data_IF_472923905070
#
_entry.id   IF_472923905070
#
_cell.length_a   1.000
_cell.length_b   1.000
_cell.length_c   1.000
_cell.angle_alpha   90.00
_cell.angle_beta   90.00
_cell.angle_gamma   90.00
#
_symmetry.space_group_name_H-M   'P 1'
#
loop_
_entity.id
_entity.type
_entity.pdbx_description
1 polymer ?
#
# COMPACT_ATOMS: atom_id res chain seq x y z
N UNK A 1 15.10 -13.70 15.52
CA UNK A 1 15.20 -15.23 16.79
C UNK A 1 16.05 -15.82 16.19
N UNK A 2 16.70 -16.59 16.92
CA UNK A 2 17.87 -17.46 16.70
C UNK A 2 17.47 -18.98 16.76
N UNK A 3 17.38 -19.76 15.51
CA UNK A 3 17.15 -20.96 15.97
C UNK A 3 18.19 -21.75 16.74
N UNK A 4 17.66 -22.25 17.88
CA UNK A 4 18.85 -22.93 18.44
C UNK A 4 19.38 -24.62 18.08
N UNK A 5 20.68 -23.79 17.26
CA UNK A 5 20.73 -25.33 16.60
C UNK A 5 21.57 -26.57 16.99
N UNK A 6 21.53 -26.04 18.44
CA UNK A 6 21.95 -27.07 19.50
C UNK A 6 21.35 -28.06 20.06
N UNK A 7 20.06 -27.33 20.38
CA UNK A 7 18.75 -28.05 20.48
C UNK A 7 18.69 -29.46 19.33
N UNK A 8 18.69 -28.66 18.02
CA UNK A 8 18.25 -29.76 17.12
C UNK A 8 19.26 -30.73 16.78
N UNK A 9 20.46 -30.30 16.56
CA UNK A 9 21.59 -31.16 16.87
C UNK A 9 21.25 -32.27 18.22
N UNK A 10 21.08 -31.88 19.28
CA UNK A 10 20.79 -33.00 20.40
C UNK A 10 19.76 -33.87 19.97
N UNK A 11 19.02 -33.18 19.64
CA UNK A 11 17.37 -34.29 19.60
C UNK A 11 17.80 -35.16 17.98
N UNK A 12 18.41 -35.32 17.01
CA UNK A 12 18.65 -36.01 16.18
C UNK A 12 20.07 -36.32 16.67
N UNK A 13 21.23 -36.06 17.43
CA UNK A 13 22.44 -36.73 17.92
C UNK A 13 21.81 -38.25 18.67
N UNK A 14 20.32 -38.16 19.18
CA UNK A 14 20.06 -39.29 20.17
C UNK A 14 19.86 -40.12 19.27
N UNK A 15 19.78 -40.20 17.93
CA UNK A 15 18.94 -41.96 17.15
C UNK A 15 19.48 -41.79 15.50
N UNK A 16 20.52 -40.75 15.66
CA UNK A 16 21.36 -40.86 14.00
C UNK A 16 22.92 -40.54 14.52
N UNK A 17 23.92 -41.11 13.90
CA UNK A 17 25.39 -40.67 14.25
C UNK A 17 25.65 -39.10 13.82
N UNK A 18 26.73 -39.02 14.81
CA UNK A 18 27.07 -37.39 14.67
C UNK A 18 27.18 -36.60 14.12
N UNK A 19 27.90 -36.96 12.74
CA UNK A 19 28.06 -36.30 11.58
C UNK A 19 26.57 -36.72 10.78
N UNK A 20 25.88 -37.23 10.67
CA UNK A 20 24.38 -36.85 10.06
C UNK A 20 23.19 -36.32 10.82
N UNK A 21 23.29 -36.18 12.09
CA UNK A 21 22.93 -35.12 13.09
C UNK A 21 23.19 -33.54 12.78
N UNK A 22 24.48 -33.71 12.56
CA UNK A 22 25.36 -32.10 12.51
C UNK A 22 24.80 -31.79 10.49
N UNK A 23 24.68 -32.66 9.75
CA UNK A 23 24.20 -32.41 8.31
C UNK A 23 22.84 -31.82 8.47
N UNK A 24 22.02 -32.87 9.31
CA UNK A 24 20.50 -32.31 8.58
C UNK A 24 20.50 -30.92 10.37
N UNK A 25 21.03 -30.55 11.41
CA UNK A 25 20.81 -29.36 11.75
C UNK A 25 21.12 -28.33 11.24
N UNK A 26 22.30 -28.43 10.44
CA UNK A 26 22.40 -27.50 9.86
C UNK A 26 22.01 -27.34 8.47
N UNK A 27 21.26 -27.71 8.02
CA UNK A 27 20.25 -27.99 7.21
C UNK A 27 19.02 -27.57 6.74
N UNK A 28 18.28 -27.81 8.40
CA UNK A 28 17.44 -27.28 8.71
C UNK A 28 17.35 -25.80 9.61
N UNK A 29 18.92 -25.17 9.50
CA UNK A 29 18.91 -23.73 10.03
C UNK A 29 19.06 -23.34 9.13
N UNK A 30 19.94 -23.48 7.73
CA UNK A 30 19.66 -22.74 6.55
C UNK A 30 18.16 -22.52 5.98
N UNK A 31 17.50 -23.64 6.03
CA UNK A 31 16.39 -23.65 5.44
C UNK A 31 15.50 -22.34 6.37
N UNK A 32 15.66 -22.25 7.37
CA UNK A 32 14.44 -21.74 8.23
C UNK A 32 15.15 -20.25 8.53
N UNK A 33 16.48 -20.20 8.36
CA UNK A 33 16.86 -18.72 7.56
C UNK A 33 16.27 -18.25 6.67
N UNK A 34 16.63 -19.21 5.49
CA UNK A 34 15.93 -18.56 4.34
C UNK A 34 14.61 -18.71 4.27
N UNK A 35 13.89 -19.11 5.11
CA UNK A 35 12.45 -18.66 5.38
C UNK A 35 11.85 -17.45 5.93
N UNK A 36 12.85 -17.23 7.18
CA UNK A 36 12.81 -15.75 7.91
C UNK A 36 13.30 -14.34 6.66
N UNK A 37 14.15 -15.02 5.92
CA UNK A 37 14.37 -13.78 5.42
C UNK A 37 13.42 -13.65 4.04
N UNK A 38 12.66 -14.76 3.53
CA UNK A 38 11.81 -14.14 3.07
C UNK A 38 10.21 -13.84 3.77
N UNK A 39 10.07 -14.48 4.53
CA UNK A 39 8.84 -13.81 5.48
C UNK A 39 9.09 -12.47 5.98
N UNK A 40 10.36 -11.78 6.09
CA UNK A 40 10.97 -10.33 6.17
C UNK A 40 10.49 -9.40 5.53
N UNK A 41 11.20 -9.94 4.15
CA UNK A 41 10.94 -9.25 2.85
C UNK A 41 9.65 -9.16 2.31
N UNK A 42 8.57 -10.13 2.80
CA UNK A 42 7.24 -10.07 2.55
C UNK A 42 6.73 -9.27 3.61
N UNK A 43 6.83 -9.12 4.74
CA UNK A 43 6.35 -8.25 5.39
C UNK A 43 7.19 -6.29 5.54
N UNK A 44 7.91 -6.73 5.16
CA UNK A 44 8.52 -4.90 4.39
C UNK A 44 7.29 -4.98 3.02
N UNK A 45 7.43 -5.71 2.01
CA UNK A 45 6.09 -5.56 1.30
C UNK A 45 4.98 -5.14 1.32
N UNK A 46 4.34 -5.83 2.92
CA UNK A 46 3.01 -5.68 2.84
C UNK A 46 3.22 -4.08 3.41
N UNK A 47 3.89 -3.82 4.46
CA UNK A 47 3.98 -2.12 4.82
C UNK A 47 4.01 -1.27 3.68
N UNK A 48 5.24 -1.50 2.75
CA UNK A 48 5.14 -0.63 1.76
C UNK A 48 3.52 -0.77 0.84
N UNK A 49 3.34 -1.39 0.78
CA UNK A 49 1.36 -1.85 0.00
C UNK A 49 1.00 -1.27 0.92
N UNK A 50 0.85 -1.21 2.33
CA UNK A 50 -0.59 -0.54 2.95
C UNK A 50 0.23 1.33 3.13
N UNK A 51 1.16 1.58 3.03
CA UNK A 51 2.23 2.74 3.06
C UNK A 51 1.26 3.41 1.56
N UNK A 52 1.82 2.80 0.25
CA UNK A 52 1.41 3.24 -0.65
C UNK A 52 -0.16 3.45 -1.18
N UNK A 53 -0.71 2.28 -0.22
CA UNK A 53 -2.84 2.54 -0.40
C UNK A 53 -3.11 3.74 0.74
N UNK A 54 -2.34 4.11 1.44
CA UNK A 54 -2.39 5.24 2.24
C UNK A 54 -2.17 6.71 1.24
N UNK A 55 -1.01 6.92 1.26
CA UNK A 55 -0.75 7.81 0.28
C UNK A 55 -1.84 8.12 -1.02
N UNK A 56 -1.69 6.67 -1.73
CA UNK A 56 -3.14 7.16 -3.00
C UNK A 56 -4.42 7.61 -2.21
N UNK A 57 -5.01 6.76 -1.34
CA UNK A 57 -6.20 7.54 -0.59
C UNK A 57 -6.25 9.13 -0.59
N UNK A 58 -4.80 9.31 0.19
CA UNK A 58 -5.21 10.83 0.17
C UNK A 58 -5.22 11.47 -1.16
N UNK A 59 -4.02 11.28 -1.63
CA UNK A 59 -4.42 11.99 -3.54
C UNK A 59 -5.41 12.13 -3.92
N UNK A 60 -6.36 11.06 -3.91
CA UNK A 60 -7.75 10.48 -4.09
C UNK A 60 -8.52 12.02 -3.97
N UNK A 61 -8.67 12.24 -2.18
CA UNK A 61 -9.22 12.70 -1.34
C UNK A 61 -9.61 14.19 -1.86
N UNK A 62 -7.70 14.68 -1.77
CA UNK A 62 -7.14 15.87 -2.36
C UNK A 62 -7.50 16.11 -4.26
N UNK A 63 -7.42 14.98 -4.89
CA UNK A 63 -8.21 15.67 -6.04
C UNK A 63 -9.26 15.71 -6.02
N UNK A 64 -10.31 14.88 -5.73
CA UNK A 64 -11.76 14.88 -5.61
C UNK A 64 -11.82 16.45 -5.07
N UNK A 65 -11.21 16.96 -3.74
CA UNK A 65 -11.59 18.14 -3.18
C UNK A 65 -11.43 19.56 -4.46
N UNK A 66 -10.49 19.07 -4.69
CA UNK A 66 -9.79 20.17 -5.78
C UNK A 66 -10.82 20.42 -7.01
N UNK A 67 -11.31 18.89 -7.22
CA UNK A 67 -12.37 19.14 -8.70
C UNK A 67 -13.44 19.67 -7.76
N UNK A 68 -14.03 19.30 -6.67
CA UNK A 68 -15.19 19.83 -6.04
C UNK A 68 -14.95 21.66 -6.15
N UNK A 69 -13.81 22.11 -5.99
CA UNK A 69 -13.31 23.86 -5.71
C UNK A 69 -13.80 24.13 -6.88
N UNK A 70 -12.95 23.50 -8.35
CA UNK A 70 -13.05 24.21 -9.33
C UNK A 70 -14.47 24.17 -10.13
N UNK A 71 -15.39 23.19 -9.50
CA UNK A 71 -16.99 22.93 -9.73
C UNK A 71 -17.53 24.38 -9.23
N UNK A 72 -17.41 25.01 -8.18
CA UNK A 72 -17.96 25.99 -7.99
C UNK A 72 -17.29 26.96 -8.75
N UNK A 73 -16.06 27.19 -8.94
CA UNK A 73 -15.76 28.18 -9.77
C UNK A 73 -16.92 28.41 -11.36
N UNK A 74 -17.05 27.36 -11.76
CA UNK A 74 -17.28 26.99 -12.82
C UNK A 74 -18.80 27.29 -12.66
N UNK A 75 -19.99 27.05 -11.81
CA UNK A 75 -20.86 27.03 -12.12
C UNK A 75 -21.72 28.60 -11.50
N UNK A 76 -20.64 29.20 -10.57
CA UNK A 76 -20.66 31.10 -10.54
C UNK A 76 -20.77 31.69 -12.09
N UNK A 77 -19.63 31.26 -13.01
CA UNK A 77 -18.90 31.51 -14.37
C UNK A 77 -20.72 31.24 -14.56
N UNK A 78 -21.46 30.07 -14.71
CA UNK A 78 -22.14 29.70 -15.54
C UNK A 78 -23.87 30.68 -15.30
N UNK A 79 -23.97 31.16 -14.05
CA UNK A 79 -25.00 32.06 -13.63
C UNK A 79 -24.61 33.23 -14.36
N UNK A 80 -23.43 33.82 -14.59
CA UNK A 80 -23.22 35.24 -15.06
C UNK A 80 -23.66 34.82 -16.42
N UNK A 81 -22.89 34.26 -17.39
CA UNK A 81 -23.35 33.85 -18.47
C UNK A 81 -24.71 33.80 -18.49
N UNK A 82 -25.47 33.10 -18.28
CA UNK A 82 -26.88 32.92 -18.32
C UNK A 82 -27.54 34.32 -17.87
N UNK A 83 -27.34 35.20 -17.01
CA UNK A 83 -28.22 36.25 -16.46
C UNK A 83 -27.92 37.19 -17.32
N UNK A 84 -26.54 37.49 -18.24
CA UNK A 84 -26.09 37.85 -19.65
C UNK A 84 -26.90 38.00 -20.32
N UNK A 85 -27.35 36.60 -21.19
CA UNK A 85 -28.31 36.16 -22.20
C UNK A 85 -29.65 36.53 -21.52
N UNK A 86 -29.92 35.97 -20.70
CA UNK A 86 -31.43 36.58 -20.51
C UNK A 86 -31.64 38.17 -20.11
N UNK A 87 -30.40 39.11 -19.83
CA UNK A 87 -30.54 40.47 -19.91
C UNK A 87 -30.72 41.32 -21.31
N UNK A 88 -30.34 40.00 -21.99
CA UNK A 88 -29.44 40.29 -23.81
C UNK A 88 -30.92 40.29 -24.40
N UNK A 89 -31.63 39.25 -23.93
CA UNK A 89 -32.68 38.51 -25.05
C UNK A 89 -34.14 39.85 -24.13
N UNK A 90 -34.03 40.13 -23.05
CA UNK A 90 -35.04 41.20 -22.42
C UNK A 90 -34.72 42.14 -23.01
N UNK A 91 -33.45 43.23 -22.99
CA UNK A 91 -32.95 44.27 -24.04
C UNK A 91 -33.79 44.05 -25.32
N UNK A 92 -33.53 42.75 -26.44
CA UNK A 92 -34.29 42.60 -27.70
C UNK A 92 -35.46 42.64 -27.77
N UNK A 93 -36.60 42.41 -26.88
CA UNK A 93 -37.97 41.84 -26.75
C UNK A 93 -38.70 43.58 -26.16
N UNK A 94 -37.75 44.41 -25.61
CA UNK A 94 -38.42 45.48 -25.01
C UNK A 94 -38.13 46.95 -25.83
N UNK A 95 -37.27 46.32 -27.12
CA UNK A 95 -36.78 47.45 -28.17
C UNK A 95 -37.90 47.29 -29.46
#
# INVERSE_FOLDING_TARGET
>A
MSVDTLKIYEILSASLPKTQAKAVAKAINEAIEADTERKKALLATKEDLANLRAVLKEDIANVKAEMIKWMFIFWISQIGVITGIMFAMLKLYFK
#
